data_IF_554059372917
#
_entry.id   IF_554059372917
#
_cell.length_a   1.000
_cell.length_b   1.000
_cell.length_c   1.000
_cell.angle_alpha   90.00
_cell.angle_beta   90.00
_cell.angle_gamma   90.00
#
_symmetry.space_group_name_H-M   'P 1'
#
loop_
_entity.id
_entity.type
_entity.pdbx_description
1 polymer ?
#
# COMPACT_ATOMS: atom_id res chain seq x y z
N UNK A 1 -12.71 -2.39 -6.46
CA UNK A 1 -11.43 -2.42 -6.49
C UNK A 1 -11.35 -0.90 -6.94
N UNK A 2 -10.12 -0.78 -6.20
CA UNK A 2 -9.31 0.50 -6.76
C UNK A 2 -8.01 0.35 -7.66
N UNK A 3 -7.75 1.75 -7.70
CA UNK A 3 -5.71 1.69 -8.05
C UNK A 3 -5.12 2.58 -7.52
N UNK A 4 -3.56 1.73 -7.53
CA UNK A 4 -2.40 3.09 -7.34
C UNK A 4 -2.19 2.96 -8.67
N UNK A 5 -1.47 4.60 -8.59
CA UNK A 5 -0.66 4.96 -9.46
C UNK A 5 0.44 5.59 -9.31
N UNK A 6 1.55 5.91 -10.07
CA UNK A 6 3.00 6.27 -8.99
C UNK A 6 3.42 6.53 -10.24
N UNK A 7 3.55 8.00 -10.29
CA UNK A 7 4.46 8.92 -11.57
C UNK A 7 3.74 9.21 -12.65
N UNK A 8 3.83 10.19 -13.81
CA UNK A 8 2.98 10.43 -14.47
C UNK A 8 3.12 8.85 -16.12
N UNK A 9 3.76 8.49 -15.87
CA UNK A 9 3.11 7.25 -17.14
C UNK A 9 3.47 5.78 -16.74
N UNK A 10 3.17 5.93 -15.27
CA UNK A 10 2.89 4.70 -14.59
C UNK A 10 1.58 3.92 -14.81
N UNK A 11 2.03 2.59 -15.34
CA UNK A 11 0.61 1.30 -15.32
C UNK A 11 -0.38 1.40 -14.16
N UNK A 12 -1.72 1.65 -13.83
CA UNK A 12 -2.31 1.77 -12.68
C UNK A 12 -2.09 0.21 -12.02
N UNK A 13 -2.11 -0.04 -10.98
CA UNK A 13 -1.57 -0.91 -10.03
C UNK A 13 -3.35 -1.59 -9.49
N UNK A 14 -4.16 -2.06 -10.05
CA UNK A 14 -5.42 -2.89 -9.05
C UNK A 14 -4.64 -3.40 -7.77
N UNK A 15 -5.60 -3.36 -6.84
CA UNK A 15 -5.61 -2.92 -5.78
C UNK A 15 -7.18 -3.47 -4.86
N UNK A 16 -7.44 -4.02 -3.81
CA UNK A 16 -8.55 -3.95 -3.38
C UNK A 16 -8.76 -2.76 -2.55
N UNK A 17 -10.41 -2.48 -2.69
CA UNK A 17 -10.17 -1.11 -2.45
C UNK A 17 -9.92 -1.27 -0.82
N UNK A 18 -10.25 -2.07 -0.03
CA UNK A 18 -9.85 -2.54 1.35
C UNK A 18 -8.54 -2.33 1.86
N UNK A 19 -7.85 -2.95 1.05
CA UNK A 19 -6.30 -2.55 1.09
C UNK A 19 -5.65 -1.43 0.47
N UNK A 20 -6.36 -0.90 -0.77
CA UNK A 20 -5.76 0.47 -1.41
C UNK A 20 -6.26 1.74 -0.01
N UNK A 21 -7.50 1.42 0.65
CA UNK A 21 -7.49 2.51 1.60
C UNK A 21 -6.15 2.70 3.12
N UNK A 22 -5.80 1.39 3.45
CA UNK A 22 -4.99 1.41 4.36
C UNK A 22 -3.74 1.33 3.51
N UNK A 23 -3.27 1.22 2.66
CA UNK A 23 -2.34 1.72 2.15
C UNK A 23 -2.09 3.04 1.99
N UNK A 24 -2.71 3.47 1.10
CA UNK A 24 -3.14 4.89 1.54
C UNK A 24 -2.45 5.72 2.93
N UNK A 25 -3.49 5.46 3.90
CA UNK A 25 -2.74 5.92 5.26
C UNK A 25 -1.68 5.82 5.43
N UNK A 26 -0.67 4.65 5.23
CA UNK A 26 0.69 4.39 5.45
C UNK A 26 1.54 5.09 4.63
N UNK A 27 0.87 5.22 3.19
CA UNK A 27 1.83 5.49 2.30
C UNK A 27 1.70 7.27 2.78
N UNK A 28 0.56 8.03 2.65
CA UNK A 28 0.55 9.46 2.75
C UNK A 28 1.63 9.95 4.09
N UNK A 29 1.52 8.66 5.41
CA UNK A 29 2.00 9.05 6.41
C UNK A 29 3.50 9.78 6.50
N UNK A 30 4.07 8.65 5.58
CA UNK A 30 5.65 8.54 5.36
C UNK A 30 5.64 9.51 4.43
N UNK A 31 5.55 9.83 3.16
CA UNK A 31 5.61 11.22 2.02
C UNK A 31 4.99 12.18 2.51
N UNK A 32 4.49 12.11 3.91
CA UNK A 32 4.37 13.77 4.86
C UNK A 32 5.51 13.75 5.65
N UNK A 33 6.22 13.20 5.61
CA UNK A 33 7.37 13.38 6.92
C UNK A 33 8.82 13.02 6.18
N UNK A 34 8.26 13.23 4.66
CA UNK A 34 9.63 13.61 3.98
C UNK A 34 10.31 11.76 4.06
N UNK A 35 9.56 10.40 4.44
CA UNK A 35 10.64 9.52 3.82
C UNK A 35 10.52 9.01 2.89
N UNK A 36 11.30 8.45 2.45
CA UNK A 36 11.45 7.61 0.55
C UNK A 36 11.35 5.97 1.28
N UNK A 37 11.06 5.11 0.67
CA UNK A 37 10.42 4.02 1.48
C UNK A 37 10.49 3.05 0.17
N UNK A 38 10.55 1.99 0.28
CA UNK A 38 9.99 0.33 -0.90
C UNK A 38 8.56 0.24 -0.86
N UNK A 39 7.40 -0.07 -1.63
CA UNK A 39 6.34 -0.67 -1.56
C UNK A 39 6.48 -2.00 -2.21
N UNK A 40 6.58 -3.39 -1.46
CA UNK A 40 6.59 -4.43 -2.42
C UNK A 40 4.66 -4.97 -1.92
N UNK A 41 4.30 -5.64 -3.13
CA UNK A 41 2.72 -6.77 -3.08
C UNK A 41 3.73 -7.83 -3.96
N UNK A 42 2.88 -8.81 -3.64
CA UNK A 42 2.45 -10.25 -4.76
C UNK A 42 1.42 -9.60 -5.54
N UNK A 43 1.73 -10.52 -7.14
CA UNK A 43 1.25 -10.34 -8.01
C UNK A 43 0.63 -11.83 -7.92
N UNK A 44 -1.12 -11.57 -8.21
CA UNK A 44 -2.05 -12.61 -7.89
C UNK A 44 -2.22 -12.49 -9.58
N UNK A 45 -1.49 -13.50 -10.25
CA UNK A 45 -1.46 -13.72 -11.32
C UNK A 45 -1.37 -15.45 -11.94
N UNK A 46 -2.71 -15.74 -12.20
CA UNK A 46 -2.22 -17.78 -11.96
C UNK A 46 -1.24 -18.66 -12.92
N UNK A 47 -0.40 -17.87 -13.75
CA UNK A 47 0.94 -18.30 -14.48
C UNK A 47 2.28 -18.23 -13.80
N UNK A 48 2.27 -16.98 -12.94
CA UNK A 48 3.57 -17.09 -12.41
C UNK A 48 3.36 -16.13 -10.67
N UNK A 49 4.05 -16.88 -9.96
CA UNK A 49 4.44 -16.07 -8.67
C UNK A 49 5.58 -15.45 -8.36
N UNK A 50 5.51 -13.80 -8.36
CA UNK A 50 6.35 -13.00 -8.24
C UNK A 50 5.54 -11.83 -7.29
N UNK A 51 6.69 -10.63 -7.22
CA UNK A 51 6.55 -9.61 -6.46
C UNK A 51 6.82 -8.53 -6.97
N UNK A 52 6.14 -7.77 -7.57
CA UNK A 52 6.66 -6.04 -7.70
C UNK A 52 7.07 -5.12 -6.24
N UNK A 53 8.32 -4.35 -6.26
CA UNK A 53 8.08 -3.51 -5.71
C UNK A 53 8.62 -1.93 -6.49
N UNK A 54 7.85 -0.89 -5.99
CA UNK A 54 8.00 0.36 -5.92
C UNK A 54 8.83 1.02 -5.21
N UNK A 55 9.93 2.07 -5.73
CA UNK A 55 10.52 3.30 -4.85
C UNK A 55 9.76 4.15 -4.48
N UNK A 56 9.26 4.89 -3.68
CA UNK A 56 8.44 6.27 -3.60
C UNK A 56 9.21 7.19 -2.59
N UNK A 57 8.48 8.26 -3.10
CA UNK A 57 9.44 9.29 -3.19
C UNK A 57 8.49 10.64 -2.75
N UNK A 58 9.08 11.61 -1.40
CA UNK A 58 7.77 12.60 -1.35
C UNK A 58 7.38 13.80 -2.77
N UNK A 59 8.75 13.75 -3.14
CA UNK A 59 8.22 15.00 -4.43
C UNK A 59 7.78 13.97 -5.45
N UNK A 60 7.84 12.92 -5.40
CA UNK A 60 6.79 12.36 -7.00
C UNK A 60 5.33 11.90 -6.68
N UNK A 61 4.54 12.24 -8.06
CA UNK A 61 3.12 12.47 -8.11
C UNK A 61 2.29 10.52 -7.53
N UNK A 62 2.03 10.57 -6.85
CA UNK A 62 1.13 9.81 -6.06
C UNK A 62 -0.62 9.83 -6.47
N UNK A 63 -1.38 8.70 -6.89
CA UNK A 63 -3.11 8.70 -7.42
C UNK A 63 -3.28 7.67 -6.77
N UNK A 64 -4.48 8.13 -5.81
CA UNK A 64 -5.35 6.68 -5.22
C UNK A 64 -6.72 6.75 -5.73
N UNK A 65 -7.18 5.81 -6.72
CA UNK A 65 -8.16 6.34 -7.48
C UNK A 65 -9.26 4.75 -6.60
N UNK A 66 -10.47 5.52 -6.41
CA UNK A 66 -11.61 4.26 -5.98
C UNK A 66 -12.77 4.42 -7.11
N UNK A 67 -13.44 3.24 -7.37
CA UNK A 67 -14.82 3.21 -8.20
C UNK A 67 -15.75 2.87 -6.94
N UNK A 68 -16.17 4.13 -6.30
CA UNK A 68 -17.20 4.48 -5.52
C UNK A 68 -17.26 5.56 -4.11
N UNK A 69 -18.68 5.62 -4.17
CA UNK A 69 -18.57 7.06 -3.30
C UNK A 69 -18.39 6.44 -1.72
N UNK A 70 -18.47 5.36 -1.33
CA UNK A 70 -18.45 5.17 0.00
C UNK A 70 -16.68 5.13 0.81
N UNK A 71 -17.06 5.74 1.77
CA UNK A 71 -15.98 5.78 2.70
C UNK A 71 -15.36 4.39 3.07
N UNK A 72 -14.28 4.07 3.29
CA UNK A 72 -13.97 2.99 3.62
C UNK A 72 -13.51 2.69 4.99
N UNK A 73 -13.97 2.05 5.73
CA UNK A 73 -13.50 2.26 7.42
C UNK A 73 -12.20 1.77 7.61
N UNK A 74 -11.55 2.54 8.08
CA UNK A 74 -9.91 1.91 8.73
C UNK A 74 -9.92 1.59 9.51
N UNK A 75 -9.39 -0.04 9.76
CA UNK A 75 -8.49 -0.39 10.56
C UNK A 75 -6.97 -0.25 11.17
N UNK A 76 -7.22 0.34 12.55
CA UNK A 76 -5.89 0.98 13.42
C UNK A 76 -4.72 0.27 13.58
N UNK A 77 -4.96 -1.21 13.94
CA UNK A 77 -3.89 -2.48 13.85
C UNK A 77 -3.29 -2.92 13.00
N UNK A 78 -4.19 -2.96 11.88
CA UNK A 78 -3.38 -2.91 10.41
C UNK A 78 -2.49 -1.73 9.92
N UNK A 79 -2.77 -0.77 9.61
CA UNK A 79 -2.58 0.63 9.77
C UNK A 79 -0.81 0.45 10.63
N UNK A 80 -0.88 -0.10 11.85
CA UNK A 80 0.22 0.02 12.59
C UNK A 80 0.80 -1.10 12.13
N UNK A 81 0.64 -2.04 12.09
CA UNK A 81 1.03 -3.22 11.36
C UNK A 81 2.24 -2.78 10.62
N UNK A 82 1.29 -2.63 9.23
CA UNK A 82 1.68 -2.09 8.00
C UNK A 82 3.04 -0.52 7.92
N UNK A 83 2.66 -0.10 8.85
CA UNK A 83 4.32 1.32 9.67
C UNK A 83 4.95 0.29 10.09
N UNK A 84 4.85 -0.59 10.75
CA UNK A 84 6.02 -1.11 11.48
C UNK A 84 6.78 -1.55 10.92
N UNK A 85 6.31 -2.43 9.65
CA UNK A 85 6.94 -3.14 8.39
C UNK A 85 7.49 -2.43 7.41
N UNK A 86 7.09 -1.47 7.05
CA UNK A 86 7.24 -0.02 6.44
C UNK A 86 8.42 0.66 7.32
N UNK A 87 9.04 0.75 8.51
CA UNK A 87 10.38 1.33 8.82
C UNK A 87 11.65 -0.12 9.38
N UNK A 88 10.79 -0.87 8.59
CA UNK A 88 12.33 -2.07 8.39
C UNK A 88 12.78 -1.76 7.20
N UNK A 89 13.83 -2.45 7.28
CA UNK A 89 14.81 -2.53 5.44
C UNK A 89 13.94 -3.28 4.58
N UNK A 90 12.79 -3.88 5.50
CA UNK A 90 12.02 -4.63 3.60
C UNK A 90 10.90 -3.49 3.16
N UNK A 91 11.02 -2.47 3.77
CA UNK A 91 10.16 -1.32 3.25
C UNK A 91 8.58 -1.99 3.92
N UNK A 92 7.43 -0.89 2.66
CA UNK A 92 6.52 -1.24 3.08
C UNK A 92 5.75 -2.31 2.08
N UNK A 93 5.22 -3.70 3.35
CA UNK A 93 4.35 -4.90 2.60
C UNK A 93 2.61 -4.40 2.75
N UNK A 94 2.26 -5.04 1.70
CA UNK A 94 0.76 -5.64 1.44
C UNK A 94 0.68 -6.97 2.13
N UNK A 95 0.02 -6.28 3.72
CA UNK A 95 0.03 -7.68 4.47
C UNK A 95 -1.58 -8.16 4.83
N UNK A 96 -2.14 -9.21 4.21
CA UNK A 96 -3.85 -9.98 4.80
C UNK A 96 -3.99 -9.08 5.89
N UNK A 97 -5.07 -8.38 5.80
CA UNK A 97 -5.84 -7.85 7.52
C UNK A 97 -5.75 -9.01 8.83
N UNK A 98 -6.01 -10.17 8.24
CA UNK A 98 -6.07 -11.12 9.15
C UNK A 98 -4.41 -11.80 9.86
N UNK A 99 -3.23 -11.23 9.13
CA UNK A 99 -2.21 -11.40 9.82
C UNK A 99 -1.69 -10.31 10.81
N UNK A 100 -2.16 -9.63 10.63
CA UNK A 100 -2.13 -7.63 11.65
C UNK A 100 -3.04 -8.08 12.66
N UNK A 101 -3.45 -8.99 12.61
CA UNK A 101 -4.85 -9.42 14.00
C UNK A 101 -4.55 -10.66 14.88
N UNK A 102 -3.56 -11.05 14.33
CA UNK A 102 -2.79 -12.35 15.57
C UNK A 102 -2.08 -11.84 16.52
N UNK A 103 -2.44 -12.82 17.44
CA UNK A 103 -1.83 -11.97 18.91
C UNK A 103 -0.65 -12.56 18.66
N UNK A 104 0.46 -12.19 19.29
CA UNK A 104 1.51 -12.51 18.69
C UNK A 104 1.84 -14.05 19.70
#
# INVERSE_FOLDING_TARGET
MGTLTYGPAAKPISIDDRDLAHLQAVILTKLRRGESFSFTWERSSDLSSGHNTLWMHPHMFVEFSYYGSKRIPLNRAWIEAMMNRANSAGGLELIAEKLAQAPA
#
